data_IF_774963169940
#
_entry.id   IF_774963169940
#
_cell.length_a   1.000
_cell.length_b   1.000
_cell.length_c   1.000
_cell.angle_alpha   90.00
_cell.angle_beta   90.00
_cell.angle_gamma   90.00
#
_symmetry.space_group_name_H-M   'P 1'
#
loop_
_entity.id
_entity.type
_entity.pdbx_description
1 polymer ?
#
# COMPACT_ATOMS: atom_id res chain seq x y z
N UNK A 1 11.62 -13.81 -14.18
CA UNK A 1 10.75 -15.15 -13.66
C UNK A 1 11.67 -15.48 -12.12
N UNK A 2 12.84 -15.73 -12.26
CA UNK A 2 13.07 -16.43 -10.42
C UNK A 2 13.09 -15.35 -9.11
N UNK A 3 13.66 -14.48 -9.75
CA UNK A 3 13.63 -12.96 -8.43
C UNK A 3 11.73 -12.81 -7.92
N UNK A 4 11.25 -12.53 -9.15
CA UNK A 4 9.89 -12.13 -8.61
C UNK A 4 9.26 -13.95 -7.77
N UNK A 5 9.35 -14.88 -7.96
CA UNK A 5 8.78 -16.26 -7.27
C UNK A 5 9.39 -16.08 -5.91
N UNK A 6 10.87 -15.86 -6.04
CA UNK A 6 11.76 -15.94 -4.56
C UNK A 6 10.93 -14.64 -3.79
N UNK A 7 11.19 -13.64 -4.73
CA UNK A 7 10.43 -12.04 -3.78
C UNK A 7 9.01 -12.52 -2.99
N UNK A 8 8.24 -13.12 -3.90
CA UNK A 8 6.53 -13.63 -3.64
C UNK A 8 6.97 -14.36 -2.60
N UNK A 9 7.71 -15.80 -2.55
CA UNK A 9 8.03 -16.70 -1.81
C UNK A 9 8.16 -16.24 -0.41
N UNK A 10 9.65 -15.23 0.15
CA UNK A 10 9.99 -14.52 0.60
C UNK A 10 8.94 -13.59 1.55
N UNK A 11 7.83 -12.97 0.68
CA UNK A 11 7.13 -11.74 1.36
C UNK A 11 5.94 -12.97 1.83
N UNK A 12 5.51 -14.26 1.30
CA UNK A 12 5.00 -14.96 2.15
C UNK A 12 5.10 -15.47 3.74
N UNK A 13 6.65 -16.19 3.57
CA UNK A 13 7.37 -16.68 4.96
C UNK A 13 7.58 -15.56 5.70
N UNK A 14 7.77 -14.00 5.10
CA UNK A 14 7.24 -12.99 6.07
C UNK A 14 5.83 -12.45 6.76
N UNK A 15 5.14 -13.47 6.31
CA UNK A 15 3.84 -13.27 7.16
C UNK A 15 3.59 -14.23 8.26
N UNK A 16 4.73 -15.08 8.44
CA UNK A 16 5.48 -16.05 9.94
C UNK A 16 6.16 -15.24 10.80
N UNK A 17 6.39 -14.14 10.64
CA UNK A 17 7.71 -13.62 11.22
C UNK A 17 6.88 -12.04 11.75
N UNK A 18 6.22 -11.92 12.50
CA UNK A 18 5.31 -10.86 12.77
C UNK A 18 6.58 -9.51 13.32
N UNK A 19 7.32 -9.25 13.88
CA UNK A 19 8.80 -8.90 14.04
C UNK A 19 9.11 -8.33 12.57
N UNK A 20 9.75 -9.13 11.77
CA UNK A 20 10.09 -8.89 10.36
C UNK A 20 9.04 -8.69 9.47
N UNK A 21 7.89 -9.07 9.63
CA UNK A 21 6.83 -8.18 8.90
C UNK A 21 6.40 -6.66 9.00
N UNK A 22 6.65 -5.73 10.24
CA UNK A 22 5.68 -5.39 10.79
C UNK A 22 6.27 -3.61 9.69
N UNK A 23 7.37 -3.44 9.16
CA UNK A 23 7.95 -2.60 8.56
C UNK A 23 7.33 -2.92 7.26
N UNK A 24 6.90 -3.57 7.08
CA UNK A 24 6.06 -3.98 5.24
C UNK A 24 4.60 -3.82 5.44
N UNK A 25 3.80 -4.26 6.75
CA UNK A 25 2.75 -3.69 7.41
C UNK A 25 2.81 -2.17 7.47
N UNK A 26 3.85 -1.51 8.04
CA UNK A 26 3.61 0.18 7.81
C UNK A 26 3.61 0.43 6.69
N UNK A 27 4.19 -0.19 5.65
CA UNK A 27 4.30 0.47 4.17
C UNK A 27 3.13 -0.15 3.43
N UNK A 28 2.50 -1.39 3.86
CA UNK A 28 1.27 -1.56 2.94
C UNK A 28 0.19 -0.82 3.14
N UNK A 29 0.30 -0.53 4.86
CA UNK A 29 -1.11 0.70 5.53
C UNK A 29 -0.89 2.19 4.50
N UNK A 30 0.38 2.48 4.80
CA UNK A 30 0.62 3.70 3.87
C UNK A 30 0.02 3.91 2.74
N UNK A 31 0.28 3.02 1.25
CA UNK A 31 -0.24 2.91 0.23
C UNK A 31 -1.91 2.69 0.12
N UNK A 32 -2.31 1.93 0.99
CA UNK A 32 -3.80 1.95 1.46
C UNK A 32 -4.57 2.98 2.02
N UNK A 33 -3.70 4.02 3.05
CA UNK A 33 -4.32 5.23 3.48
C UNK A 33 -4.01 6.19 2.10
N UNK A 34 -2.93 6.37 1.64
CA UNK A 34 -2.77 7.42 0.90
C UNK A 34 -3.97 7.03 -0.76
N UNK A 35 -5.08 6.03 -0.85
CA UNK A 35 -5.29 5.55 -1.51
C UNK A 35 -6.78 6.43 -1.29
N UNK A 36 -7.01 6.38 -0.12
CA UNK A 36 -8.02 7.19 0.57
C UNK A 36 -7.94 8.41 0.09
N UNK A 37 -6.78 9.38 0.55
CA UNK A 37 -6.31 10.73 0.67
C UNK A 37 -6.43 11.29 -0.53
N UNK A 38 -6.05 10.12 -2.07
CA UNK A 38 -5.55 10.92 -3.30
C UNK A 38 -7.09 10.88 -3.51
N UNK A 39 -8.09 9.54 -3.71
CA UNK A 39 -9.88 9.48 -3.71
C UNK A 39 -10.84 10.97 -3.16
N UNK A 40 -10.14 10.84 -2.01
CA UNK A 40 -10.48 12.19 -1.16
C UNK A 40 -10.68 13.36 -2.04
N UNK A 41 -9.32 13.80 -2.26
CA UNK A 41 -8.94 14.79 -2.91
C UNK A 41 -9.62 14.92 -4.39
N UNK A 42 -9.35 13.39 -5.15
CA UNK A 42 -10.23 13.58 -6.51
C UNK A 42 -11.55 13.85 -6.52
N UNK A 43 -12.17 13.50 -5.57
CA UNK A 43 -13.44 13.78 -5.43
C UNK A 43 -14.22 14.71 -4.98
N UNK A 44 -13.60 16.43 -4.47
CA UNK A 44 -13.60 17.17 -4.45
C UNK A 44 -13.68 17.44 -2.38
N UNK A 45 -13.19 16.70 -2.13
CA UNK A 45 -12.95 16.43 -0.54
C UNK A 45 -11.86 17.31 0.23
N UNK A 46 -11.19 17.27 1.54
CA UNK A 46 -10.05 17.31 1.90
C UNK A 46 -9.71 16.14 2.59
N UNK A 47 -8.31 16.17 3.18
CA UNK A 47 -7.74 15.15 3.73
C UNK A 47 -7.10 15.91 5.00
N UNK A 48 -7.49 15.96 6.18
CA UNK A 48 -6.81 16.52 7.32
C UNK A 48 -5.37 15.94 8.00
N UNK A 49 -5.55 14.33 8.45
CA UNK A 49 -4.58 13.94 9.09
C UNK A 49 -4.17 12.22 8.07
N UNK A 50 -3.47 11.58 8.21
CA UNK A 50 -3.03 10.21 7.99
C UNK A 50 -2.27 9.91 8.71
N UNK A 51 -2.29 8.82 9.39
CA UNK A 51 -2.09 8.32 10.73
C UNK A 51 -1.34 6.44 10.56
N UNK A 52 -0.14 5.92 10.96
CA UNK A 52 0.02 4.83 10.87
C UNK A 52 0.18 4.53 11.85
N UNK A 53 -0.35 3.50 12.64
CA UNK A 53 -0.58 2.88 13.88
C UNK A 53 0.65 1.85 14.11
N UNK A 54 1.14 1.75 15.31
CA UNK A 54 1.82 0.85 15.88
C UNK A 54 1.58 -0.76 15.38
N UNK A 55 0.60 -0.90 15.51
CA UNK A 55 0.30 -2.52 14.95
C UNK A 55 0.54 -2.94 13.04
N UNK A 56 0.68 -1.58 12.98
CA UNK A 56 0.50 -2.24 10.70
C UNK A 56 -0.86 -1.38 10.42
N UNK A 57 -1.77 -0.94 11.26
CA UNK A 57 -2.97 -0.52 10.88
C UNK A 57 -2.71 0.59 10.07
N UNK A 58 -3.42 1.66 9.94
CA UNK A 58 -3.77 3.00 9.25
C UNK A 58 -5.02 3.45 9.44
N UNK A 59 -5.49 4.95 9.58
CA UNK A 59 -5.97 5.51 9.11
C UNK A 59 -6.15 6.91 8.37
N UNK A 60 -6.97 7.35 7.61
CA UNK A 60 -7.37 8.82 6.66
C UNK A 60 -8.34 9.51 7.53
N UNK A 61 -7.99 10.24 8.02
CA UNK A 61 -8.70 11.57 8.25
C UNK A 61 -9.34 12.78 7.39
N UNK A 62 -10.51 12.30 6.64
CA UNK A 62 -11.15 13.39 5.72
C UNK A 62 -11.99 13.74 5.67
N UNK A 63 -12.66 14.68 5.14
CA UNK A 63 -13.89 15.55 5.07
C UNK A 63 -14.37 15.82 3.70
N UNK A 64 -15.70 16.00 3.30
CA UNK A 64 -16.35 15.66 2.11
C UNK A 64 -15.82 14.46 1.38
N UNK A 65 -15.67 15.19 0.07
CA UNK A 65 -15.80 13.99 -1.57
C UNK A 65 -16.83 12.91 -1.33
N UNK A 66 -16.40 12.16 -1.83
CA UNK A 66 -17.44 10.88 -2.34
C UNK A 66 -17.47 9.56 -1.32
N UNK A 67 -17.69 9.29 -0.36
CA UNK A 67 -17.80 8.23 0.66
C UNK A 67 -17.37 7.00 0.30
N UNK A 68 -18.49 6.76 -0.62
CA UNK A 68 -18.32 5.19 -1.03
C UNK A 68 -17.42 5.11 -2.01
N UNK A 69 -16.73 5.69 -2.72
CA UNK A 69 -15.13 5.80 -3.42
C UNK A 69 -14.29 6.02 -2.67
N UNK A 70 -14.12 6.82 -1.53
CA UNK A 70 -13.21 7.01 -0.75
C UNK A 70 -13.13 5.49 0.18
N UNK A 71 -13.74 4.76 0.27
CA UNK A 71 -13.98 3.88 1.55
C UNK A 71 -13.32 2.24 -0.02
N UNK A 72 -13.88 2.63 -1.22
CA UNK A 72 -13.20 1.36 -2.05
C UNK A 72 -11.79 1.26 -2.17
N UNK A 73 -11.31 2.61 -2.18
CA UNK A 73 -9.98 2.90 -3.02
C UNK A 73 -9.10 2.42 -1.64
N UNK A 74 -8.86 2.32 -0.90
CA UNK A 74 -7.49 1.78 -0.02
C UNK A 74 -7.26 0.40 -0.63
N UNK A 75 -7.53 -0.82 -0.68
CA UNK A 75 -6.99 -2.18 -1.04
C UNK A 75 -6.55 -1.88 -2.97
N UNK A 76 -7.48 -1.31 -3.47
CA UNK A 76 -7.10 -1.23 -5.04
C UNK A 76 -5.71 -0.31 -4.77
N UNK A 77 -5.92 0.55 -4.15
CA UNK A 77 -4.09 1.38 -4.38
C UNK A 77 -3.17 0.57 -3.31
N UNK A 78 -3.23 0.24 -2.82
CA UNK A 78 -2.14 -0.98 -2.31
C UNK A 78 -1.66 -1.92 -3.15
N UNK A 79 -2.79 -2.24 -4.33
CA UNK A 79 -2.54 -2.91 -5.16
C UNK A 79 -1.44 -2.82 -6.25
N UNK A 80 -2.18 -1.53 -6.59
CA UNK A 80 -1.47 -0.71 -7.94
C UNK A 80 -0.48 0.00 -7.62
N UNK A 81 0.01 0.04 -6.24
CA UNK A 81 1.17 0.48 -5.75
C UNK A 81 2.28 -0.86 -5.83
N UNK A 82 2.12 -2.09 -5.74
CA UNK A 82 2.74 -3.57 -5.88
C UNK A 82 3.14 -3.39 -7.06
N UNK A 83 2.22 -2.97 -8.21
CA UNK A 83 2.74 -3.05 -9.61
C UNK A 83 3.54 -2.12 -10.05
N UNK A 84 3.48 -0.78 -9.70
CA UNK A 84 4.33 0.56 -9.82
C UNK A 84 5.22 -0.22 -8.73
N UNK A 85 5.89 -0.46 -7.62
CA UNK A 85 7.14 -0.86 -7.35
C UNK A 85 7.86 -1.91 -7.71
N UNK A 86 7.17 -3.04 -8.63
CA UNK A 86 7.45 -4.30 -9.32
C UNK A 86 8.21 -3.43 -10.57
N UNK A 87 7.89 -2.67 -11.45
CA UNK A 87 8.89 -1.98 -12.40
C UNK A 87 9.91 -1.49 -12.03
N UNK A 88 10.18 -0.95 -10.93
CA UNK A 88 11.68 -0.47 -10.19
C UNK A 88 12.54 -1.76 -10.26
N UNK A 89 12.14 -3.18 -9.88
CA UNK A 89 12.57 -4.16 -10.12
C UNK A 89 12.90 -4.96 -11.16
N UNK A 90 12.23 -4.30 -12.17
CA UNK A 90 12.10 -5.17 -13.98
C UNK A 90 12.16 -4.68 -14.65
N UNK A 91 11.78 -3.38 -14.81
CA UNK A 91 12.06 -1.99 -16.06
C UNK A 91 13.45 -1.93 -15.68
N UNK A 92 14.22 -1.75 -17.23
CA UNK A 92 15.64 -1.22 -17.46
C UNK A 92 16.10 -0.24 -15.94
N UNK A 93 15.75 1.43 -16.37
CA UNK A 93 16.12 1.96 -15.20
C UNK A 93 15.08 2.85 -14.68
N UNK A 94 13.47 1.93 -14.89
CA UNK A 94 12.60 2.69 -14.01
C UNK A 94 12.82 3.41 -11.98
N UNK A 95 13.58 2.58 -11.27
CA UNK A 95 14.23 3.07 -10.70
C UNK A 95 14.61 4.53 -10.21
N UNK A 96 15.36 5.21 -11.33
CA UNK A 96 15.75 6.71 -11.66
C UNK A 96 14.58 7.47 -11.47
N UNK A 97 13.25 7.25 -11.94
CA UNK A 97 12.29 8.19 -11.86
C UNK A 97 11.22 7.55 -10.69
N UNK A 98 10.96 6.21 -10.62
CA UNK A 98 10.08 5.99 -9.49
C UNK A 98 10.87 6.19 -8.07
N UNK A 99 12.29 5.80 -7.75
CA UNK A 99 12.60 6.74 -6.26
C UNK A 99 12.10 8.13 -6.33
N UNK A 100 12.29 9.38 -7.20
CA UNK A 100 11.94 10.60 -6.67
C UNK A 100 10.58 10.84 -6.43
N UNK A 101 9.70 10.46 -7.49
CA UNK A 101 8.30 10.03 -7.75
C UNK A 101 7.88 9.85 -6.10
N UNK A 102 7.92 8.43 -5.38
CA UNK A 102 8.16 7.58 -4.21
C UNK A 102 8.71 9.10 -2.95
N UNK A 103 9.56 9.13 -3.08
CA UNK A 103 10.14 10.62 -2.51
C UNK A 103 9.37 12.04 -2.00
N UNK A 104 8.96 12.32 -3.49
CA UNK A 104 8.03 13.36 -3.32
C UNK A 104 6.49 13.53 -2.83
N UNK A 105 5.97 12.34 -3.14
CA UNK A 105 4.90 11.24 -2.53
C UNK A 105 4.99 11.53 -1.28
N UNK A 106 5.86 10.40 -0.58
CA UNK A 106 6.10 10.96 0.76
C UNK A 106 6.32 11.72 1.54
N UNK A 107 7.22 12.47 1.26
CA UNK A 107 7.82 13.92 1.51
C UNK A 107 6.37 14.89 1.76
N UNK A 108 5.57 14.98 0.88
CA UNK A 108 4.22 15.33 0.28
C UNK A 108 2.98 15.01 2.10
N UNK A 109 2.73 13.88 1.57
CA UNK A 109 1.87 13.68 2.80
C UNK A 109 3.13 13.60 4.14
N UNK A 110 4.03 13.63 4.69
CA UNK A 110 5.13 14.08 5.53
C UNK A 110 4.72 15.44 5.91
N UNK A 111 5.03 16.31 5.02
CA UNK A 111 4.61 17.75 5.49
C UNK A 111 3.30 17.89 5.43
N UNK A 112 2.30 18.13 4.30
CA UNK A 112 0.57 17.73 4.88
C UNK A 112 -0.37 17.18 5.95
N UNK A 113 0.32 16.22 5.85
CA UNK A 113 -0.92 15.17 6.21
C UNK A 113 -0.73 14.59 7.81
N UNK A 114 0.83 14.21 8.15
CA UNK A 114 1.21 14.20 9.27
C UNK A 114 1.15 14.72 9.99
N UNK A 115 0.90 14.31 11.55
CA UNK A 115 0.61 15.04 12.76
C UNK A 115 1.33 14.52 13.80
N UNK A 116 1.36 12.92 13.54
CA UNK A 116 1.53 12.61 14.58
C UNK A 116 3.25 12.00 15.42
N UNK A 117 3.75 12.14 16.27
CA UNK A 117 5.64 11.37 15.86
C UNK A 117 5.58 10.41 15.09
N UNK A 118 4.57 9.12 15.55
CA UNK A 118 5.19 7.58 15.24
C UNK A 118 5.07 7.62 13.63
N UNK A 119 3.95 8.23 12.80
CA UNK A 119 3.72 7.86 11.37
C UNK A 119 5.13 9.21 10.52
N UNK A 120 5.66 10.33 11.89
CA UNK A 120 6.62 10.76 11.29
C UNK A 120 7.57 10.31 11.11
N UNK A 121 8.16 9.29 12.26
CA UNK A 121 9.75 8.55 12.48
C UNK A 121 9.65 7.51 11.20
N UNK A 122 8.25 7.18 11.10
CA UNK A 122 8.17 5.81 10.07
C UNK A 122 8.10 6.39 8.81
N UNK A 123 7.56 7.32 8.26
CA UNK A 123 7.56 7.93 6.87
C UNK A 123 9.07 8.83 6.73
N UNK A 124 9.94 8.96 7.55
CA UNK A 124 11.13 9.73 7.43
C UNK A 124 11.68 8.44 7.62
N UNK A 125 12.26 7.27 7.91
CA UNK A 125 12.38 5.82 7.46
C UNK A 125 12.14 5.61 6.23
N UNK A 126 11.31 5.64 5.35
CA UNK A 126 10.53 5.02 4.00
C UNK A 126 11.30 6.33 3.30
N UNK A 127 11.56 7.72 3.81
CA UNK A 127 12.51 8.83 2.60
C UNK A 127 13.58 8.48 2.48
N UNK A 128 14.19 8.05 3.98
CA UNK A 128 15.78 7.22 4.01
C UNK A 128 15.85 5.63 2.90
N UNK A 129 15.06 5.25 3.19
CA UNK A 129 14.79 4.01 2.84
C UNK A 129 15.17 4.47 0.47
N UNK A 130 13.63 4.96 0.44
CA UNK A 130 13.95 4.93 -0.92
C UNK A 130 15.04 5.98 -1.10
N UNK A 131 15.69 7.28 -0.51
CA UNK A 131 17.06 7.77 -0.83
C UNK A 131 18.06 6.57 -1.56
N UNK A 132 18.25 5.53 0.09
CA UNK A 132 18.93 4.81 -0.56
C UNK A 132 18.63 3.73 -1.76
N UNK A 133 17.81 3.24 -1.99
CA UNK A 133 17.37 2.90 -2.92
C UNK A 133 17.56 3.45 -4.54
N UNK A 134 17.80 4.78 -4.33
CA UNK A 134 17.99 5.74 -5.85
C UNK A 134 19.74 5.95 -5.50
N UNK A 135 20.03 5.51 -4.88
CA UNK A 135 21.67 5.47 -4.65
C UNK A 135 22.36 4.55 -5.37
N UNK A 136 21.68 3.07 -4.61
CA UNK A 136 21.81 1.78 -5.31
C UNK A 136 21.26 1.42 -6.32
N UNK A 137 20.58 1.86 -7.09
CA UNK A 137 20.20 2.13 -8.66
C UNK A 137 20.31 0.55 -8.86
N UNK A 138 20.77 0.40 -9.67
CA UNK A 138 20.49 -1.41 -9.99
C UNK A 138 20.94 -2.57 -9.29
N UNK A 139 21.52 -2.09 -8.22
CA UNK A 139 21.87 -3.41 -6.69
C UNK A 139 20.66 -3.29 -6.07
N UNK A 140 19.95 -2.57 -6.31
CA UNK A 140 18.46 -2.05 -5.30
C UNK A 140 17.47 -2.98 -5.69
N UNK A 141 17.45 -3.25 -6.98
CA UNK A 141 16.19 -4.93 -7.78
C UNK A 141 15.49 -5.52 -6.76
N UNK A 142 16.58 -6.31 -5.53
CA UNK A 142 15.96 -7.37 -5.01
C UNK A 142 15.28 -6.68 -4.24
N UNK A 143 15.96 -5.46 -3.70
CA UNK A 143 15.16 -4.36 -2.89
C UNK A 143 13.13 -4.22 -2.76
N UNK A 144 13.84 -3.32 -4.17
CA UNK A 144 12.43 -3.40 -5.06
C UNK A 144 11.46 -4.44 -5.22
N UNK A 145 12.20 -5.68 -5.29
CA UNK A 145 11.26 -6.60 -5.89
C UNK A 145 10.64 -7.40 -4.32
N UNK A 146 11.17 -6.93 -3.33
CA UNK A 146 10.64 -8.21 -2.31
C UNK A 146 9.62 -6.68 -1.43
N UNK A 147 9.97 -5.50 -1.98
CA UNK A 147 8.79 -4.43 -1.39
C UNK A 147 7.77 -4.70 -1.99
N UNK A 148 7.96 -4.55 -3.63
CA UNK A 148 6.79 -5.18 -4.39
C UNK A 148 5.65 -6.21 -3.98
N UNK A 149 6.44 -7.07 -3.38
CA UNK A 149 5.63 -8.49 -3.40
C UNK A 149 4.97 -8.49 -2.05
N UNK A 150 6.07 -8.19 -0.82
CA UNK A 150 5.00 -7.89 0.02
C UNK A 150 3.90 -6.95 0.33
N UNK A 151 3.79 -6.12 -0.91
CA UNK A 151 3.01 -5.10 -0.99
C UNK A 151 1.70 -5.71 -1.61
N UNK A 152 1.72 -6.73 -2.24
CA UNK A 152 0.62 -7.47 -3.21
C UNK A 152 0.56 -8.67 -2.42
N UNK A 153 1.18 -9.28 -1.39
CA UNK A 153 0.71 -10.36 -0.82
C UNK A 153 -0.18 -9.64 0.60
N UNK A 154 0.60 -9.02 1.01
CA UNK A 154 -0.63 -7.90 2.65
C UNK A 154 -1.76 -7.32 1.65
N UNK A 155 -1.55 -6.71 0.74
CA UNK A 155 -2.96 -6.30 -0.15
C UNK A 155 -3.74 -7.17 -0.26
N UNK A 156 -3.58 -9.11 -0.95
CA UNK A 156 -4.41 -9.68 -0.96
C UNK A 156 -5.26 -10.31 0.30
N UNK A 157 -3.85 -10.61 1.32
CA UNK A 157 -4.84 -10.95 2.60
C UNK A 157 -4.94 -9.97 3.67
N UNK A 158 -4.95 -8.80 3.88
CA UNK A 158 -4.89 -7.79 4.47
C UNK A 158 -7.29 -7.31 4.14
N UNK A 159 -7.43 -7.99 2.84
CA UNK A 159 -9.21 -7.57 2.76
C UNK A 159 -9.43 -8.72 3.23
N UNK A 160 -9.22 -10.09 2.96
CA UNK A 160 -9.57 -11.27 4.13
C UNK A 160 -9.74 -11.51 5.10
N UNK A 161 -8.86 -10.61 5.87
CA UNK A 161 -8.70 -10.75 7.54
C UNK A 161 -10.38 -10.07 7.97
N UNK A 162 -10.81 -8.84 7.09
CA UNK A 162 -12.79 -8.35 7.25
C UNK A 162 -13.45 -9.26 7.52
N UNK A 163 -13.34 -10.33 6.78
CA UNK A 163 -14.16 -11.31 6.73
C UNK A 163 -14.13 -11.98 8.31
N UNK A 164 -13.25 -11.99 8.97
CA UNK A 164 -13.36 -12.48 10.33
C UNK A 164 -13.34 -11.44 11.37
N UNK A 165 -13.79 -9.88 10.84
CA UNK A 165 -13.73 -8.65 11.80
C UNK A 165 -14.79 -8.26 11.88
N UNK A 166 -15.12 -7.01 12.26
CA UNK A 166 -16.53 -6.66 12.53
C UNK A 166 -15.99 -4.93 11.92
N UNK A 167 -14.67 -4.29 11.60
CA UNK A 167 -14.52 -3.12 11.50
C UNK A 167 -13.95 -2.75 10.29
N UNK A 168 -13.18 -1.47 9.73
CA UNK A 168 -12.52 -1.38 8.67
C UNK A 168 -13.71 -1.34 7.38
N UNK A 169 -12.92 -0.50 6.05
CA UNK A 169 -13.54 -0.20 4.81
C UNK A 169 -14.59 -0.92 4.80
N UNK A 170 -14.96 -2.28 4.60
CA UNK A 170 -16.14 -3.17 4.43
C UNK A 170 -17.09 -2.83 5.40
N UNK A 171 -17.03 -2.58 6.87
CA UNK A 171 -18.17 -2.31 7.42
C UNK A 171 -18.55 -0.98 7.28
N UNK A 172 -17.79 0.20 6.97
CA UNK A 172 -18.45 1.83 6.31
C UNK A 172 -18.55 1.14 5.06
N UNK A 173 -18.37 1.06 4.25
CA UNK A 173 -18.94 0.94 2.99
C UNK A 173 -20.74 0.54 3.49
N UNK A 174 -20.74 -1.03 4.29
CA UNK A 174 -21.99 -1.53 4.25
C UNK A 174 -22.48 -0.99 5.39
N UNK A 175 -22.36 0.41 6.01
CA UNK A 175 -23.11 1.72 6.50
C UNK A 175 -23.54 2.25 5.47
N UNK A 176 -22.95 2.88 4.86
CA UNK A 176 -22.98 3.83 3.37
C UNK A 176 -24.11 3.20 2.66
N UNK A 177 -24.27 1.75 2.21
CA UNK A 177 -24.65 1.32 0.62
C UNK A 177 -25.68 0.16 1.25
N UNK A 178 -25.46 -0.46 2.51
CA UNK A 178 -26.25 -1.35 2.48
C UNK A 178 -25.60 -3.11 1.81
N UNK A 179 -25.04 -2.80 1.02
CA UNK A 179 -24.19 -3.78 0.51
C UNK A 179 -23.17 -4.50 1.33
N UNK A 180 -23.95 -6.49 1.54
CA UNK A 180 -22.57 -6.70 2.21
C UNK A 180 -21.56 -6.81 2.24
N UNK A 181 -20.51 -6.80 3.28
CA UNK A 181 -18.77 -6.46 3.08
C UNK A 181 -18.69 -7.30 2.42
N UNK A 182 -18.83 -8.10 2.48
CA UNK A 182 -18.25 -9.45 1.74
C UNK A 182 -18.17 -9.57 0.41
N UNK A 183 -19.07 -8.86 -0.33
CA UNK A 183 -18.78 -8.25 -1.60
C UNK A 183 -17.84 -7.13 -2.05
N UNK A 184 -17.85 -6.15 -1.00
CA UNK A 184 -16.19 -5.34 -1.13
C UNK A 184 -15.11 -6.28 -1.15
N UNK A 185 -15.06 -7.28 -0.08
CA UNK A 185 -13.51 -8.08 -0.10
C UNK A 185 -13.73 -8.93 -1.37
N UNK A 186 -14.50 -9.26 -1.84
CA UNK A 186 -14.60 -10.17 -2.88
C UNK A 186 -13.74 -9.57 -4.46
N UNK A 187 -14.35 -7.96 -4.20
CA UNK A 187 -14.19 -7.16 -5.21
C UNK A 187 -12.37 -7.17 -4.80
N UNK A 188 -11.92 -6.29 -3.20
CA UNK A 188 -10.56 -6.35 -3.65
C UNK A 188 -9.65 -7.27 -3.40
N UNK A 189 -9.79 -8.56 -3.53
CA UNK A 189 -9.01 -10.15 -3.41
C UNK A 189 -8.83 -10.25 -4.94
N UNK A 190 -10.20 -9.81 -5.81
CA UNK A 190 -10.37 -9.76 -7.46
C UNK A 190 -8.97 -8.73 -8.19
N UNK A 191 -9.10 -7.88 -7.51
CA UNK A 191 -8.38 -6.55 -8.09
C UNK A 191 -7.11 -6.91 -7.69
N UNK A 192 -6.48 -7.11 -6.34
CA UNK A 192 -5.01 -8.17 -5.75
C UNK A 192 -4.50 -9.11 -6.63
N UNK A 193 -5.70 -10.31 -6.91
CA UNK A 193 -5.25 -11.52 -7.41
C UNK A 193 -4.82 -11.02 -9.04
N UNK A 194 -5.99 -10.08 -9.96
CA UNK A 194 -5.28 -9.46 -11.12
C UNK A 194 -3.94 -8.82 -11.24
N UNK A 195 -3.49 -8.01 -10.24
CA UNK A 195 -2.49 -7.51 -9.74
C UNK A 195 -1.20 -8.21 -9.89
N UNK A 196 -1.21 -9.45 -9.10
CA UNK A 196 -0.25 -10.68 -9.27
C UNK A 196 0.07 -11.43 -10.53
N UNK A 197 -1.32 -11.35 -10.74
CA UNK A 197 -1.40 -12.48 -12.14
C UNK A 197 -0.61 -11.50 -13.59
N UNK A 198 -1.22 -10.55 -13.17
CA UNK A 198 -0.61 -9.51 -14.32
C UNK A 198 1.09 -9.29 -13.94
N UNK A 199 2.04 -8.64 -12.88
CA UNK A 199 3.12 -9.02 -12.59
C UNK A 199 3.71 -10.47 -12.69
N UNK A 200 3.05 -11.47 -12.80
CA UNK A 200 3.66 -12.43 -13.02
C UNK A 200 3.64 -13.41 -14.41
N UNK A 201 2.74 -12.27 -15.48
CA UNK A 201 2.55 -13.18 -16.69
C UNK A 201 3.25 -11.80 -17.43
N UNK A 202 3.46 -11.14 -16.64
CA UNK A 202 4.26 -9.77 -17.63
C UNK A 202 5.90 -10.42 -17.71
N UNK A 203 6.29 -10.38 -18.81
CA UNK A 203 7.75 -10.57 -19.44
C UNK A 203 8.63 -9.92 -19.64
#
# INVERSE_FOLDING_TARGET
MKRLLLALLAAVLLQFIPILNLPFLWFTAFFHELGHALVTLATGGSVRQLVLAANGAGHTLSGGGWPVLIGLSGYPAASLAGVLLWQGATVGQAWRWLSPLLLVTILSVLVFWVRDLLSGFLLAAFVAGFASLWRLGAKGRWVWALLAATLLVNALLSPLQLLLGTGGDGHLLYQLTAIPATIFVIFWVFIGLSTVVWVVTRR
#
